data_IF_044194230530
#
_entry.id   IF_044194230530
#
_cell.length_a   1.000
_cell.length_b   1.000
_cell.length_c   1.000
_cell.angle_alpha   90.00
_cell.angle_beta   90.00
_cell.angle_gamma   90.00
#
_symmetry.space_group_name_H-M   'P 1'
#
loop_
_entity.id
_entity.type
_entity.pdbx_description
1 polymer ?
#
# COMPACT_ATOMS: atom_id res chain seq x y z
N UNK A 1 -9.00 0.25 -1.01
CA UNK A 1 -8.92 0.71 -2.34
C UNK A 1 -7.44 1.16 -2.05
N UNK A 2 -7.19 2.35 -1.49
CA UNK A 2 -6.14 3.10 -1.48
C UNK A 2 -4.55 3.01 -1.30
N UNK A 3 -4.84 1.85 0.36
CA UNK A 3 -3.59 1.31 0.79
C UNK A 3 -2.95 0.25 -0.24
N UNK A 4 -4.07 -0.61 -1.00
CA UNK A 4 -3.48 -1.16 -2.65
C UNK A 4 -2.74 -0.90 -3.48
N UNK A 5 -3.58 0.88 -4.12
CA UNK A 5 -3.13 1.72 -4.89
C UNK A 5 -1.73 2.17 -4.08
N UNK A 6 -1.55 2.42 -3.09
CA UNK A 6 -0.13 2.87 -2.69
C UNK A 6 0.96 1.54 -2.67
N UNK A 7 0.35 0.09 -2.50
CA UNK A 7 1.87 -0.68 -2.75
C UNK A 7 1.66 -1.17 -3.83
N UNK A 8 0.78 -0.71 -4.78
CA UNK A 8 0.70 -1.07 -6.47
C UNK A 8 2.19 0.09 -6.72
N UNK A 9 1.76 1.12 -6.40
CA UNK A 9 2.92 1.66 -7.23
C UNK A 9 4.18 1.58 -6.59
N UNK A 10 4.42 1.54 -5.17
CA UNK A 10 5.78 1.04 -4.44
C UNK A 10 6.48 -0.36 -5.18
N UNK A 11 5.60 -1.45 -5.43
CA UNK A 11 5.84 -2.46 -6.16
C UNK A 11 6.68 -2.28 -7.37
N UNK A 12 5.93 -1.24 -8.46
CA UNK A 12 5.47 -1.46 -9.35
C UNK A 12 7.11 -0.51 -9.89
N UNK A 13 7.47 0.53 -9.42
CA UNK A 13 8.58 1.42 -9.07
C UNK A 13 9.74 0.89 -8.35
N UNK A 14 9.35 -0.17 -7.61
CA UNK A 14 10.76 -0.85 -6.81
C UNK A 14 10.94 -0.06 -5.71
N UNK A 15 9.98 0.67 -5.28
CA UNK A 15 10.81 1.28 -3.92
C UNK A 15 10.96 1.01 -2.61
N UNK A 16 10.34 -0.55 -2.60
CA UNK A 16 10.80 -1.08 -1.34
C UNK A 16 12.11 -1.88 -1.10
N UNK A 17 12.23 -2.17 0.11
CA UNK A 17 13.59 -2.90 0.50
C UNK A 17 13.42 -4.17 0.19
N UNK A 18 14.54 -4.49 -1.09
CA UNK A 18 13.73 -6.26 -1.74
C UNK A 18 14.73 -6.89 -0.58
N UNK A 19 15.78 -6.66 0.14
CA UNK A 19 16.54 -7.22 0.77
C UNK A 19 15.19 -7.64 2.34
N UNK A 20 15.36 -6.78 2.69
CA UNK A 20 13.86 -7.34 4.01
C UNK A 20 12.84 -7.84 3.13
N UNK A 21 12.37 -7.27 2.44
CA UNK A 21 10.65 -8.35 1.85
C UNK A 21 11.71 -10.08 1.80
N UNK A 22 12.52 -9.70 0.68
CA UNK A 22 13.02 -11.61 0.83
C UNK A 22 13.24 -12.35 1.83
N UNK A 23 13.79 -11.35 3.16
CA UNK A 23 14.39 -12.22 4.41
C UNK A 23 13.44 -12.39 5.03
N UNK A 24 12.37 -11.50 5.29
CA UNK A 24 11.35 -11.06 6.63
C UNK A 24 10.27 -11.39 6.10
N UNK A 25 9.33 -11.64 4.33
CA UNK A 25 8.34 -11.70 4.53
C UNK A 25 7.69 -12.72 3.93
N UNK A 26 6.99 -12.88 3.11
CA UNK A 26 6.06 -14.24 2.58
C UNK A 26 5.00 -13.58 1.71
N UNK A 27 4.79 -14.24 0.56
CA UNK A 27 3.50 -13.65 -0.45
C UNK A 27 3.57 -12.90 -1.20
N UNK A 28 5.14 -12.15 -1.40
CA UNK A 28 4.74 -11.36 -2.05
C UNK A 28 4.77 -11.20 -3.63
N UNK A 29 5.21 -12.27 -4.17
CA UNK A 29 4.57 -12.57 -5.34
C UNK A 29 3.07 -12.57 -5.68
N UNK A 30 2.63 -13.37 -4.87
CA UNK A 30 1.25 -13.00 -4.64
C UNK A 30 0.56 -11.89 -4.75
N UNK A 31 0.71 -11.11 -3.48
CA UNK A 31 0.67 -9.72 -3.58
C UNK A 31 1.03 -8.89 -4.12
N UNK A 32 1.70 -8.90 -5.62
CA UNK A 32 2.59 -8.49 -6.67
C UNK A 32 1.50 -8.29 -7.48
N UNK A 33 0.61 -9.96 -7.85
CA UNK A 33 -0.60 -10.57 -8.69
C UNK A 33 -1.57 -9.33 -8.30
N UNK A 34 -1.83 -9.47 -7.16
CA UNK A 34 -3.24 -8.79 -6.51
C UNK A 34 -2.99 -7.27 -6.54
N UNK A 35 -2.03 -6.31 -6.63
CA UNK A 35 -1.96 -4.83 -6.57
C UNK A 35 -2.10 -4.56 -8.44
N UNK A 36 -2.03 -5.33 -9.22
CA UNK A 36 -2.57 -4.78 -10.57
C UNK A 36 -3.97 -4.74 -10.65
N UNK A 37 -4.48 -5.46 -9.81
CA UNK A 37 -6.31 -4.84 -10.05
C UNK A 37 -6.41 -3.67 -9.32
N UNK A 38 -5.63 -3.26 -8.90
CA UNK A 38 -5.61 -1.95 -8.46
C UNK A 38 -5.18 -0.62 -8.98
N UNK A 39 -5.37 0.06 -10.27
CA UNK A 39 -4.92 0.54 -10.89
C UNK A 39 -4.79 1.87 -10.41
N UNK A 40 -4.23 3.33 -10.56
CA UNK A 40 -4.05 4.29 -9.99
C UNK A 40 -5.39 5.17 -10.33
N UNK A 41 -5.69 4.95 -11.83
CA UNK A 41 -7.65 5.69 -12.02
C UNK A 41 -8.55 4.84 -11.79
N UNK A 42 -8.43 3.72 -11.12
CA UNK A 42 -9.28 2.50 -10.58
C UNK A 42 -9.83 3.37 -9.18
N UNK A 43 -8.40 3.21 -8.38
CA UNK A 43 -7.93 3.48 -6.56
C UNK A 43 -8.76 5.65 -6.71
N UNK A 44 -8.35 5.96 -7.58
CA UNK A 44 -8.68 7.76 -8.01
C UNK A 44 -10.55 7.57 -7.83
N UNK A 45 -11.05 6.72 -9.04
CA UNK A 45 -12.41 6.43 -8.91
C UNK A 45 -13.72 5.98 -7.25
N UNK A 46 -12.80 4.83 -7.07
CA UNK A 46 -13.23 4.46 -5.81
C UNK A 46 -13.24 5.31 -4.41
N UNK A 47 -11.92 5.82 -4.08
CA UNK A 47 -11.71 6.73 -3.43
C UNK A 47 -12.36 8.30 -3.11
N UNK A 48 -12.26 8.69 -4.23
CA UNK A 48 -12.40 10.13 -4.90
C UNK A 48 -11.11 11.23 -4.79
N UNK A 49 -10.13 10.54 -4.45
CA UNK A 49 -8.86 11.13 -4.70
C UNK A 49 -8.41 11.23 -5.91
N UNK A 50 -7.33 12.20 -6.11
CA UNK A 50 -6.34 12.56 -7.11
C UNK A 50 -5.71 11.76 -7.16
N UNK A 51 -5.46 10.73 -8.77
CA UNK A 51 -4.04 9.67 -8.87
C UNK A 51 -2.92 10.20 -8.76
N UNK A 52 -2.48 11.51 -9.02
CA UNK A 52 -1.06 12.27 -8.42
C UNK A 52 -1.12 12.12 -7.31
N UNK A 53 -2.16 13.02 -6.41
CA UNK A 53 -1.67 12.66 -4.91
C UNK A 53 -1.49 11.51 -4.60
N UNK A 54 -1.96 10.34 -4.67
CA UNK A 54 -2.24 8.95 -4.48
C UNK A 54 -0.61 8.51 -4.50
N UNK A 55 -0.13 8.79 -5.64
CA UNK A 55 1.38 8.60 -6.25
C UNK A 55 2.22 8.95 -5.50
N UNK A 56 1.96 10.61 -5.27
CA UNK A 56 2.91 11.40 -4.09
C UNK A 56 2.89 10.55 -3.04
N UNK A 57 1.80 10.20 -2.25
CA UNK A 57 1.77 9.81 -1.23
C UNK A 57 2.48 8.28 -0.51
N UNK A 58 2.57 7.65 -1.64
CA UNK A 58 2.94 6.65 -1.44
C UNK A 58 4.16 6.31 -2.17
N UNK A 59 4.99 7.15 -3.15
CA UNK A 59 6.59 7.77 -3.03
C UNK A 59 7.03 7.80 -2.12
N UNK A 60 6.37 9.44 -1.33
CA UNK A 60 6.89 9.81 -0.41
C UNK A 60 6.32 8.86 1.10
N UNK A 61 5.98 8.37 1.31
CA UNK A 61 6.01 7.07 2.01
C UNK A 61 6.78 5.88 1.96
N UNK A 62 7.36 5.36 0.77
CA UNK A 62 8.04 4.54 1.02
C UNK A 62 9.87 4.95 0.90
N UNK A 63 10.19 6.49 0.47
CA UNK A 63 11.37 7.24 0.11
C UNK A 63 11.84 8.18 1.11
N UNK A 64 10.88 8.88 2.28
CA UNK A 64 11.08 9.36 3.06
C UNK A 64 11.00 8.49 4.53
N UNK A 65 12.27 8.57 5.18
CA UNK A 65 12.86 7.70 6.60
C UNK A 65 13.06 8.79 7.68
N UNK A 66 12.33 8.49 8.58
CA UNK A 66 11.27 7.52 9.23
C UNK A 66 9.82 7.31 8.85
N UNK A 67 9.46 7.00 8.18
CA UNK A 67 8.15 6.77 8.11
C UNK A 67 7.04 5.91 8.85
N UNK A 68 6.16 6.34 9.05
CA UNK A 68 4.94 5.49 10.04
C UNK A 68 3.60 5.75 9.60
N UNK A 69 2.75 5.02 10.42
CA UNK A 69 1.55 4.86 9.81
C UNK A 69 0.63 4.33 11.05
N UNK A 70 0.06 5.43 12.30
CA UNK A 70 -0.05 5.05 13.49
C UNK A 70 -1.74 4.33 12.86
N UNK A 71 -1.63 3.64 13.78
CA UNK A 71 -3.49 2.83 14.80
C UNK A 71 -4.13 3.88 14.08
N UNK A 72 -5.14 3.47 14.36
CA UNK A 72 -6.64 4.02 14.07
C UNK A 72 -7.73 3.21 14.21
N UNK A 73 -8.64 3.82 14.86
CA UNK A 73 -9.68 3.60 14.52
C UNK A 73 -10.98 3.25 13.55
N UNK A 74 -10.33 4.03 12.52
CA UNK A 74 -11.18 4.31 11.77
C UNK A 74 -11.20 3.02 10.37
N UNK A 75 -10.13 2.49 10.69
CA UNK A 75 -10.10 1.32 10.26
C UNK A 75 -10.82 -0.13 11.12
N UNK A 76 -10.65 -0.23 12.27
CA UNK A 76 -11.11 -1.05 12.93
C UNK A 76 -12.90 -1.34 12.56
N UNK A 77 -13.79 0.02 12.83
CA UNK A 77 -15.19 0.45 12.43
C UNK A 77 -15.44 -0.05 11.37
N UNK A 78 -14.99 -0.90 10.30
CA UNK A 78 -15.49 -0.99 8.91
C UNK A 78 -15.52 -2.79 8.93
N UNK A 79 -16.56 -3.14 7.72
CA UNK A 79 -16.71 -4.27 7.17
C UNK A 79 -15.89 -5.40 7.00
N UNK A 80 -14.61 -4.66 6.44
CA UNK A 80 -13.27 -5.13 5.79
C UNK A 80 -12.14 -4.74 6.58
N UNK A 81 -12.52 -4.56 7.75
CA UNK A 81 -11.28 -3.93 8.85
C UNK A 81 -9.90 -5.17 8.55
N UNK A 82 -9.88 -6.57 9.53
CA UNK A 82 -9.23 -6.70 9.08
C UNK A 82 -8.31 -7.38 8.07
N UNK A 83 -9.03 -6.60 6.37
CA UNK A 83 -8.37 -7.02 5.05
C UNK A 83 -7.23 -5.44 4.97
N UNK A 84 -8.29 -4.01 5.17
CA UNK A 84 -7.86 -3.00 5.75
C UNK A 84 -6.35 -3.01 6.36
N UNK A 85 -6.74 -3.23 7.28
CA UNK A 85 -5.60 -3.13 8.33
C UNK A 85 -3.78 -4.04 7.59
N UNK A 86 -4.48 -5.44 7.25
CA UNK A 86 -3.54 -5.82 6.87
C UNK A 86 -2.91 -5.39 5.64
N UNK A 87 -3.14 -4.77 4.87
CA UNK A 87 -2.59 -4.04 4.04
C UNK A 87 -1.90 -2.77 4.43
N UNK A 88 -2.16 -1.78 5.79
CA UNK A 88 -1.43 -1.13 6.28
C UNK A 88 -0.50 -2.06 7.28
N UNK A 89 -0.12 -2.84 7.43
CA UNK A 89 0.77 -3.50 7.93
C UNK A 89 1.52 -4.18 6.43
N UNK A 90 1.59 -4.56 5.55
CA UNK A 90 2.12 -5.00 4.49
C UNK A 90 2.79 -3.59 3.92
N UNK A 91 2.00 -2.48 3.69
CA UNK A 91 2.68 -1.30 3.18
C UNK A 91 3.90 -0.76 4.44
N UNK A 92 3.83 -1.32 5.48
CA UNK A 92 4.67 -0.53 6.63
C UNK A 92 5.72 -1.99 6.23
N UNK A 93 5.88 -2.86 5.95
CA UNK A 93 6.61 -4.05 5.48
C UNK A 93 7.23 -3.89 3.94
N UNK A 94 7.00 -3.48 3.45
CA UNK A 94 7.73 -3.23 2.03
C UNK A 94 8.03 -1.95 2.19
#
# INVERSE_FOLDING_TARGET
ALFLGMINVIINEQLYDKEFVENWCVGFEELKERVQEYPLDKVAEITGCDAGEIRKAAVMFATESPASIPWAVSTDMQKNSCSAIRAQCILRAI
#
